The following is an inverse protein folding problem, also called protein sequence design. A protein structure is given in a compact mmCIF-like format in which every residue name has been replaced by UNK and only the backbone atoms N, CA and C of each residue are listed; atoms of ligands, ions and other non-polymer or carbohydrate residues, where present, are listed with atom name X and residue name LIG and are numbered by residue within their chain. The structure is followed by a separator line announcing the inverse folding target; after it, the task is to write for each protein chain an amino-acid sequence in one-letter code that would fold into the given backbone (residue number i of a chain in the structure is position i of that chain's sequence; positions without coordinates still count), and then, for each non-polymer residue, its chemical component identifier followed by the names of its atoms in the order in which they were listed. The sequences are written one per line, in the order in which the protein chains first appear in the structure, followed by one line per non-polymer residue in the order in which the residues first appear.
data_IF_743874775551
#
_entry.id   IF_743874775551
#
_cell.length_a   1.000
_cell.length_b   1.000
_cell.length_c   1.000
_cell.angle_alpha   90.00
_cell.angle_beta   90.00
_cell.angle_gamma   90.00
#
_symmetry.space_group_name_H-M   'P 1'
#
loop_
_entity.id
_entity.type
_entity.pdbx_description
1 polymer ?
#
# COMPACT_ATOMS: atom_id res chain seq x y z
N UNK A 1 4.56 -20.78 12.46
CA UNK A 1 3.84 -22.13 11.76
C UNK A 1 3.17 -21.48 10.21
N UNK A 2 4.06 -22.10 9.29
CA UNK A 2 3.59 -22.32 7.84
C UNK A 2 1.92 -21.65 7.24
N UNK A 3 1.27 -23.07 8.05
CA UNK A 3 -0.13 -23.52 7.56
C UNK A 3 -1.07 -22.55 8.25
N UNK A 4 -0.74 -21.71 9.37
CA UNK A 4 -0.77 -20.43 9.80
C UNK A 4 -1.12 -18.71 9.62
N UNK A 5 0.47 -18.82 9.07
CA UNK A 5 0.81 -17.86 7.97
C UNK A 5 -0.28 -17.70 6.34
N UNK A 6 -0.32 -18.92 5.96
CA UNK A 6 -0.74 -18.90 4.55
C UNK A 6 -2.07 -18.89 4.47
N UNK A 7 -3.12 -18.68 5.48
CA UNK A 7 -4.37 -18.63 6.10
C UNK A 7 -4.87 -17.73 5.45
N UNK A 8 -6.31 -17.13 4.41
CA UNK A 8 -6.54 -16.15 4.28
C UNK A 8 -8.04 -15.61 5.30
N UNK A 9 -7.89 -16.18 6.18
CA UNK A 9 -8.60 -15.80 7.35
C UNK A 9 -8.08 -14.87 8.60
N UNK A 10 -8.82 -14.02 9.00
CA UNK A 10 -8.29 -12.94 10.05
C UNK A 10 -7.40 -13.48 11.22
N UNK A 11 -6.34 -12.60 11.56
CA UNK A 11 -5.57 -13.66 12.25
C UNK A 11 -5.91 -14.24 13.41
N UNK A 12 -7.01 -13.27 13.92
CA UNK A 12 -8.06 -13.89 15.52
C UNK A 12 -8.49 -15.57 14.79
N UNK A 13 -8.86 -15.51 13.79
CA UNK A 13 -9.52 -16.58 13.49
C UNK A 13 -8.73 -17.70 12.91
N UNK A 14 -7.54 -17.67 12.47
CA UNK A 14 -6.70 -18.72 12.30
C UNK A 14 -6.41 -19.66 12.86
N UNK A 15 -6.03 -21.00 12.54
CA UNK A 15 -5.94 -22.15 13.59
C UNK A 15 -4.60 -22.73 12.79
N UNK A 16 -4.34 -23.67 13.83
CA UNK A 16 -3.06 -24.81 12.83
C UNK A 16 -3.40 -25.73 13.71
N UNK A 17 -2.43 -27.23 13.37
CA UNK A 17 -2.01 -28.24 14.17
C UNK A 17 -1.39 -28.17 15.06
N UNK A 18 -0.41 -27.37 14.52
CA UNK A 18 0.65 -26.68 16.29
C UNK A 18 -0.24 -25.83 17.30
N UNK A 19 -1.04 -25.06 16.94
CA UNK A 19 -2.20 -24.64 17.98
C UNK A 19 -3.05 -25.70 18.14
N UNK A 20 -3.53 -26.48 17.60
CA UNK A 20 -4.69 -27.44 18.04
C UNK A 20 -3.35 -28.14 19.14
N UNK A 21 -2.47 -28.93 18.94
CA UNK A 21 -1.73 -29.82 19.84
C UNK A 21 -1.35 -28.80 20.83
N UNK A 22 -1.20 -27.97 21.04
CA UNK A 22 -0.21 -27.23 22.18
C UNK A 22 -1.46 -26.52 23.41
N UNK A 23 -2.38 -26.20 22.56
CA UNK A 23 -3.86 -25.44 22.80
C UNK A 23 -4.89 -26.54 23.74
N UNK A 24 -4.82 -27.63 22.81
CA UNK A 24 -6.20 -28.56 22.50
C UNK A 24 -6.77 -28.16 21.75
N UNK A 25 -7.66 -29.31 21.26
CA UNK A 25 -8.72 -28.66 20.13
C UNK A 25 -9.88 -28.66 20.69
N UNK A 26 -10.31 -28.81 21.54
CA UNK A 26 -11.28 -27.98 22.31
C UNK A 26 -11.07 -26.57 22.78
N UNK A 27 -9.85 -26.04 23.40
CA UNK A 27 -9.96 -24.94 23.66
C UNK A 27 -9.59 -23.75 22.39
N UNK A 28 -9.20 -24.26 21.25
CA UNK A 28 -9.29 -24.02 19.72
C UNK A 28 -10.36 -23.82 19.05
N UNK A 29 -11.40 -24.37 19.40
CA UNK A 29 -12.33 -23.87 18.88
C UNK A 29 -13.56 -22.94 19.40
N UNK A 30 -12.80 -23.22 20.88
CA UNK A 30 -13.88 -22.45 21.68
C UNK A 30 -13.60 -20.99 21.30
N UNK A 31 -11.98 -20.98 21.40
CA UNK A 31 -10.64 -19.44 20.95
C UNK A 31 -11.52 -19.05 19.66
N UNK A 32 -11.80 -19.80 18.32
CA UNK A 32 -12.22 -19.52 17.28
C UNK A 32 -13.80 -18.73 17.37
N UNK A 33 -14.73 -19.82 18.02
CA UNK A 33 -16.12 -19.30 18.23
C UNK A 33 -15.96 -17.77 18.83
N UNK A 34 -15.28 -17.37 20.04
CA UNK A 34 -15.07 -16.58 20.93
C UNK A 34 -14.45 -15.06 19.94
N UNK A 35 -13.47 -15.86 18.43
CA UNK A 35 -13.12 -14.61 17.50
C UNK A 35 -14.01 -14.31 16.37
N UNK A 36 -15.05 -15.07 16.78
CA UNK A 36 -15.64 -15.00 14.88
C UNK A 36 -16.66 -14.00 15.51
N UNK A 37 -16.75 -13.16 14.94
CA UNK A 37 -17.58 -11.77 14.89
C UNK A 37 -18.60 -12.13 13.45
N UNK A 38 -19.90 -12.54 13.78
CA UNK A 38 -21.13 -12.37 12.75
C UNK A 38 -20.66 -10.90 11.76
N UNK A 39 -20.79 -11.10 10.39
CA UNK A 39 -20.49 -10.18 9.45
C UNK A 39 -22.07 -9.46 9.70
N UNK A 40 -22.39 -8.17 9.50
CA UNK A 40 -23.97 -7.25 9.07
C UNK A 40 -24.19 -7.56 8.01
N UNK A 41 -25.60 -8.16 8.54
CA UNK A 41 -26.63 -8.89 7.74
C UNK A 41 -27.09 -7.54 7.09
N UNK A 42 -27.30 -7.79 5.53
CA UNK A 42 -27.56 -6.83 4.65
C UNK A 42 -26.29 -6.01 3.74
N UNK A 43 -24.96 -6.26 3.93
CA UNK A 43 -23.61 -5.65 3.42
C UNK A 43 -23.23 -6.75 2.58
N UNK A 44 -23.35 -6.56 1.27
CA UNK A 44 -23.08 -7.19 -0.10
C UNK A 44 -21.55 -7.83 0.48
N UNK A 45 -20.96 -9.39 0.30
CA UNK A 45 -19.89 -9.68 0.74
C UNK A 45 -18.96 -9.05 -0.33
N UNK A 46 -19.04 -9.09 -1.60
CA UNK A 46 -18.62 -8.45 -2.75
C UNK A 46 -19.41 -7.43 -3.66
N UNK A 47 -18.70 -6.78 -4.36
CA UNK A 47 -19.46 -5.51 -5.50
C UNK A 47 -18.46 -5.88 -6.19
N UNK A 48 -18.74 -4.90 -7.36
CA UNK A 48 -17.90 -5.15 -8.41
C UNK A 48 -18.09 -2.87 -8.58
N UNK A 49 -16.26 -2.99 -8.43
CA UNK A 49 -15.97 -1.50 -8.15
C UNK A 49 -15.29 -1.36 -9.36
N UNK A 50 -15.29 -0.10 -10.08
CA UNK A 50 -14.32 0.38 -11.07
C UNK A 50 -13.83 1.80 -10.62
N UNK A 51 -13.01 1.88 -10.42
CA UNK A 51 -11.74 3.43 -9.30
C UNK A 51 -11.05 3.63 -10.77
N UNK A 52 -10.68 4.76 -9.96
CA UNK A 52 -9.79 5.55 -11.06
C UNK A 52 -8.21 4.97 -10.62
N UNK A 53 -7.29 4.83 -11.79
CA UNK A 53 -5.80 4.20 -11.52
C UNK A 53 -5.29 5.42 -11.90
N UNK A 54 -3.78 5.43 -11.02
CA UNK A 54 -2.52 6.21 -11.08
C UNK A 54 -1.75 5.69 -12.63
N UNK A 55 -1.62 6.40 -13.09
CA UNK A 55 -0.60 6.23 -14.25
C UNK A 55 0.59 6.54 -13.27
N UNK A 56 2.22 5.62 -13.71
CA UNK A 56 3.58 6.55 -13.47
C UNK A 56 4.02 7.62 -13.38
N UNK A 57 4.14 8.91 -12.90
CA UNK A 57 5.11 9.93 -13.07
C UNK A 57 6.29 9.68 -14.17
N UNK A 58 6.68 10.69 -15.12
CA UNK A 58 7.78 10.76 -16.06
C UNK A 58 7.90 11.84 -15.82
N UNK A 59 9.24 12.84 -15.64
CA UNK A 59 9.74 14.00 -15.54
C UNK A 59 10.01 14.45 -16.98
N UNK A 60 10.53 13.21 -18.05
CA UNK A 60 10.57 13.65 -19.37
C UNK A 60 9.23 14.01 -20.24
N UNK A 61 8.16 13.32 -19.83
CA UNK A 61 7.09 13.74 -20.35
C UNK A 61 5.58 14.55 -20.15
N UNK A 62 5.92 14.28 -18.35
CA UNK A 62 4.26 15.13 -18.11
C UNK A 62 5.47 16.37 -17.26
N UNK A 63 4.89 17.32 -17.62
CA UNK A 63 5.02 18.76 -16.74
C UNK A 63 4.02 19.25 -15.81
N UNK A 64 4.04 19.19 -14.31
CA UNK A 64 3.51 18.99 -13.26
C UNK A 64 2.85 20.22 -12.94
N UNK A 65 3.61 21.30 -13.59
CA UNK A 65 2.99 22.69 -12.69
C UNK A 65 1.58 22.90 -13.46
N UNK A 66 1.02 23.67 -11.93
CA UNK A 66 -0.45 23.73 -12.17
C UNK A 66 -1.20 22.44 -11.58
N UNK A 67 -0.83 21.89 -11.34
CA UNK A 67 -1.62 19.94 -11.23
C UNK A 67 -1.36 20.15 -9.71
N UNK A 68 -2.92 19.21 -9.32
CA UNK A 68 -2.53 19.27 -7.69
C UNK A 68 -1.74 18.04 -6.74
N UNK A 69 -0.98 18.71 -5.84
CA UNK A 69 -0.05 17.17 -5.21
C UNK A 69 -0.77 17.24 -3.95
N UNK A 70 -0.80 15.95 -3.58
CA UNK A 70 -1.45 15.42 -2.24
C UNK A 70 0.09 14.00 -1.76
N UNK A 71 -0.35 14.08 -0.67
CA UNK A 71 0.54 12.75 -0.30
C UNK A 71 0.23 11.54 -1.03
N UNK A 72 1.29 10.53 -1.03
CA UNK A 72 0.41 9.17 -1.39
C UNK A 72 1.08 8.40 -0.28
N UNK A 73 -0.45 7.80 0.26
CA UNK A 73 -0.26 7.16 1.51
C UNK A 73 0.06 5.65 1.33
N UNK A 74 0.75 4.93 2.04
CA UNK A 74 1.09 3.27 1.95
C UNK A 74 -0.20 2.69 2.84
N UNK A 75 -1.24 2.95 2.83
CA UNK A 75 -2.82 2.30 3.12
C UNK A 75 -2.90 1.00 2.82
N UNK A 76 -4.77 0.87 2.82
CA UNK A 76 -5.31 0.13 2.27
C UNK A 76 -6.23 0.92 1.49
N UNK A 77 -6.58 0.95 0.35
CA UNK A 77 -7.75 1.91 -0.55
C UNK A 77 -8.84 0.99 0.39
N UNK A 78 -9.66 2.08 -0.39
CA UNK A 78 -11.48 1.65 0.63
C UNK A 78 -12.14 2.43 -0.06
N UNK A 79 -13.16 1.97 -1.01
CA UNK A 79 -14.40 2.69 -1.41
C UNK A 79 -15.40 2.49 -0.45
N UNK A 80 -15.59 3.61 0.28
CA UNK A 80 -17.09 3.94 0.69
C UNK A 80 -18.11 4.57 0.08
N UNK A 81 -19.08 3.07 0.12
CA UNK A 81 -20.47 3.11 -0.92
C UNK A 81 -21.91 3.75 -0.15
N UNK A 82 -21.54 4.98 1.00
CA UNK A 82 -22.55 5.06 1.73
C UNK A 82 -22.85 4.07 3.01
N UNK A 83 -22.57 2.75 2.67
CA UNK A 83 -22.85 1.62 4.05
C UNK A 83 -21.58 1.24 4.25
N UNK A 84 -20.63 0.74 3.32
CA UNK A 84 -19.36 -0.23 4.13
C UNK A 84 -18.63 0.38 3.11
N UNK A 85 -17.53 -0.66 3.15
CA UNK A 85 -15.90 -0.13 2.59
C UNK A 85 -16.36 -1.53 1.79
N UNK A 86 -15.13 -1.35 0.86
CA UNK A 86 -15.27 -2.11 0.01
C UNK A 86 -13.25 -1.91 -0.93
N UNK A 87 -12.67 -3.00 -0.77
CA UNK A 87 -11.44 -3.20 -1.54
C UNK A 87 -11.18 -2.36 -2.78
N UNK A 88 -10.20 -2.00 -3.44
CA UNK A 88 -10.09 -1.95 -5.04
C UNK A 88 -11.03 -3.28 -5.58
N UNK A 89 -10.62 -4.70 -5.91
CA UNK A 89 -11.44 -5.87 -5.71
C UNK A 89 -12.92 -6.19 -5.51
N UNK A 90 -13.35 -5.10 -5.25
CA UNK A 90 -14.92 -5.66 -4.58
C UNK A 90 -14.99 -5.95 -3.24
N UNK A 91 -14.02 -6.57 -2.21
CA UNK A 91 -14.39 -7.08 -1.00
C UNK A 91 -14.75 -6.10 -0.09
N UNK A 92 -15.53 -6.41 0.71
CA UNK A 92 -15.82 -5.96 1.63
C UNK A 92 -15.05 -5.63 2.92
N UNK A 93 -14.84 -4.76 3.51
CA UNK A 93 -14.02 -4.56 4.82
C UNK A 93 -15.11 -4.32 5.87
N UNK A 94 -15.54 -4.74 6.89
CA UNK A 94 -16.44 -4.92 8.34
C UNK A 94 -15.83 -3.95 9.57
N UNK A 95 -15.99 -2.46 9.20
CA UNK A 95 -15.41 -1.39 10.14
C UNK A 95 -16.43 -1.42 10.71
N UNK A 96 -16.44 -1.38 12.20
CA UNK A 96 -17.19 -1.11 13.29
C UNK A 96 -18.13 -0.20 13.03
N UNK A 97 -19.27 -0.36 13.96
CA UNK A 97 -20.75 1.31 13.45
C UNK A 97 -20.11 2.45 13.67
N UNK A 98 -18.89 2.60 15.12
CA UNK A 98 -18.68 3.38 15.44
C UNK A 98 -17.58 4.39 14.82
N UNK A 99 -17.12 3.52 13.62
CA UNK A 99 -15.89 4.54 13.06
C UNK A 99 -16.51 4.99 11.93
N UNK A 100 -17.72 4.58 11.42
CA UNK A 100 -18.32 4.68 10.28
C UNK A 100 -19.47 5.99 9.90
N UNK A 101 -20.27 6.25 11.70
CA UNK A 101 -21.02 6.96 11.99
C UNK A 101 -21.28 8.33 11.20
N UNK A 102 -19.67 9.38 11.43
CA UNK A 102 -20.15 10.09 10.73
C UNK A 102 -19.92 10.58 9.41
N UNK A 103 -19.81 8.78 8.64
CA UNK A 103 -19.37 8.68 6.82
C UNK A 103 -21.20 9.50 6.54
N UNK A 104 -20.69 10.24 5.34
CA UNK A 104 -21.91 10.35 4.72
C UNK A 104 -22.52 8.71 4.04
N UNK A 105 -24.07 9.01 3.87
CA UNK A 105 -24.78 7.93 3.37
C UNK A 105 -24.97 8.25 1.77
N UNK A 106 -25.26 9.48 1.08
CA UNK A 106 -25.55 9.62 -0.20
C UNK A 106 -24.42 10.10 -0.63
N UNK A 107 -22.87 10.25 -0.45
CA UNK A 107 -22.18 10.39 -1.01
C UNK A 107 -21.26 9.32 -0.79
N UNK A 108 -20.78 8.84 -2.02
CA UNK A 108 -19.63 8.28 -2.25
C UNK A 108 -18.19 8.45 -2.18
N UNK A 109 -17.08 7.90 -1.44
CA UNK A 109 -15.97 8.48 -1.42
C UNK A 109 -14.67 7.18 -2.00
N UNK A 110 -13.54 7.95 -1.93
CA UNK A 110 -12.70 6.93 -2.32
C UNK A 110 -11.49 7.77 -1.51
N UNK A 111 -11.26 6.76 -0.69
CA UNK A 111 -9.61 6.94 -0.45
C UNK A 111 -8.96 5.79 0.41
N UNK A 112 -8.22 6.17 1.40
CA UNK A 112 -7.08 5.27 1.88
C UNK A 112 -7.26 4.90 3.15
N UNK A 113 -7.43 3.97 3.89
CA UNK A 113 -7.09 3.66 5.62
C UNK A 113 -5.81 3.30 5.94
N UNK A 114 -6.04 4.37 6.41
CA UNK A 114 -4.39 4.27 6.87
C UNK A 114 -4.11 4.68 8.70
N UNK A 115 -3.41 3.47 8.79
CA UNK A 115 -2.82 3.31 10.56
C UNK A 115 -1.38 4.45 10.58
N UNK A 116 -0.80 4.98 9.88
CA UNK A 116 0.14 5.73 9.58
C UNK A 116 1.62 5.49 8.95
N UNK A 117 2.40 6.72 9.05
CA UNK A 117 3.56 5.54 7.79
C UNK A 117 4.60 4.82 8.44
N UNK A 118 4.75 3.94 7.27
CA UNK A 118 5.42 2.41 7.90
C UNK A 118 4.34 1.75 8.66
N UNK A 119 3.24 1.69 8.53
CA UNK A 119 2.31 1.28 9.34
C UNK A 119 1.11 -0.13 8.70
N UNK A 120 1.74 -0.35 7.33
CA UNK A 120 0.85 -0.59 6.20
C UNK A 120 0.63 -2.18 6.51
N UNK A 121 1.68 -2.92 7.12
CA UNK A 121 1.44 -4.54 7.60
C UNK A 121 0.56 -4.38 8.90
N UNK A 122 0.24 -3.69 10.08
CA UNK A 122 -0.45 -3.58 10.64
C UNK A 122 -2.00 -3.23 10.49
N UNK A 123 -2.02 -1.64 9.41
CA UNK A 123 -2.94 -1.87 8.44
C UNK A 123 -3.72 -2.32 7.68
N UNK A 124 -3.33 -3.50 7.42
CA UNK A 124 -3.93 -4.35 6.21
C UNK A 124 -4.90 -5.56 7.85
N UNK A 125 -3.60 -5.66 8.43
CA UNK A 125 -3.98 -6.63 9.63
C UNK A 125 -4.83 -6.27 9.97
N UNK A 126 -5.63 -4.88 10.52
CA UNK A 126 -6.75 -4.79 11.30
C UNK A 126 -7.79 -4.75 10.02
N UNK A 127 -7.71 -3.70 8.97
CA UNK A 127 -9.00 -3.89 8.09
C UNK A 127 -9.72 -5.11 7.86
N UNK A 128 -8.81 -6.08 7.66
CA UNK A 128 -8.76 -7.62 7.09
C UNK A 128 -10.12 -8.54 8.28
N UNK A 129 -9.57 -8.10 9.56
CA UNK A 129 -10.32 -8.27 10.76
C UNK A 129 -11.52 -7.34 11.00
N UNK A 130 -12.72 -8.30 11.04
CA UNK A 130 -14.04 -7.91 11.16
C UNK A 130 -14.34 -6.99 12.51
N UNK A 131 -14.52 -6.16 12.47
CA UNK A 131 -15.34 -5.39 13.74
C UNK A 131 -13.94 -5.25 14.67
N UNK A 132 -12.61 -5.02 14.48
CA UNK A 132 -11.33 -4.87 15.18
C UNK A 132 -11.42 -4.09 16.31
N UNK A 133 -11.22 -4.08 17.67
CA UNK A 133 -10.91 -2.92 18.18
C UNK A 133 -9.93 -2.16 18.27
N UNK A 134 -8.93 -2.52 17.09
CA UNK A 134 -7.48 -1.77 16.34
C UNK A 134 -8.50 -0.93 15.56
N UNK A 135 -9.10 -0.98 15.24
CA UNK A 135 -9.89 0.30 14.15
C UNK A 135 -9.58 1.29 14.76
N UNK A 136 -9.43 1.71 15.87
CA UNK A 136 -9.31 2.82 16.38
C UNK A 136 -8.02 3.65 16.42
N UNK A 137 -6.93 2.65 15.67
CA UNK A 137 -5.34 3.40 15.31
C UNK A 137 -5.30 3.35 13.51
N UNK A 138 -6.74 3.40 13.26
CA UNK A 138 -7.02 3.75 11.99
C UNK A 138 -7.81 4.99 11.37
N UNK A 139 -7.49 5.81 10.40
CA UNK A 139 -8.05 6.46 9.71
C UNK A 139 -8.28 6.64 8.54
N UNK A 140 -9.61 7.03 8.18
CA UNK A 140 -10.11 7.26 6.31
C UNK A 140 -9.61 8.11 5.77
N UNK A 141 -8.41 8.21 5.02
CA UNK A 141 -7.91 9.58 4.29
C UNK A 141 -8.78 9.50 2.59
N UNK A 142 -9.48 10.70 2.41
CA UNK A 142 -10.31 10.93 1.39
C UNK A 142 -9.96 11.70 0.69
N UNK A 143 -9.75 11.07 -0.86
CA UNK A 143 -8.79 11.92 -1.89
C UNK A 143 -9.74 12.18 -2.65
N UNK A 144 -10.54 11.22 -3.25
CA UNK A 144 -11.78 11.95 -4.31
C UNK A 144 -13.43 10.95 -4.03
N UNK A 145 -14.51 11.75 -4.70
CA UNK A 145 -15.41 11.44 -5.10
C UNK A 145 -15.68 10.23 -6.30
N UNK A 146 -16.07 9.18 -6.42
CA UNK A 146 -16.36 8.34 -7.55
C UNK A 146 -17.76 9.04 -8.13
N UNK A 147 -18.67 9.28 -7.27
CA UNK A 147 -19.98 8.99 -7.63
C UNK A 147 -20.63 10.67 -8.31
N UNK A 148 -19.75 11.96 -7.78
CA UNK A 148 -19.74 13.02 -8.67
C UNK A 148 -18.83 12.86 -9.57
N UNK A 149 -18.53 12.03 -10.39
CA UNK A 149 -17.53 11.59 -11.39
C UNK A 149 -17.76 12.21 -12.34
N UNK A 150 -18.81 13.16 -13.26
CA UNK A 150 -19.42 14.42 -14.18
C UNK A 150 -18.45 15.29 -13.88
N UNK A 151 -18.48 16.07 -12.47
CA UNK A 151 -17.80 16.92 -12.02
C UNK A 151 -16.51 16.89 -12.00
N UNK A 152 -15.50 18.27 -12.12
CA UNK A 152 -14.44 18.57 -12.34
C UNK A 152 -13.60 18.27 -10.64
N UNK A 153 -12.68 17.87 -10.41
CA UNK A 153 -12.28 17.22 -9.41
C UNK A 153 -12.21 18.29 -8.06
N UNK A 154 -11.82 19.62 -9.05
CA UNK A 154 -11.75 20.96 -7.97
C UNK A 154 -13.14 20.92 -7.26
N UNK A 155 -14.60 20.73 -7.82
CA UNK A 155 -15.51 20.91 -7.33
C UNK A 155 -15.78 19.54 -6.80
N UNK A 156 -15.48 18.04 -6.83
CA UNK A 156 -15.36 17.06 -5.83
C UNK A 156 -14.67 17.02 -4.67
N UNK A 157 -13.30 17.70 -5.07
CA UNK A 157 -12.50 17.73 -3.94
C UNK A 157 -13.49 18.78 -2.77
N UNK A 158 -14.11 20.19 -3.16
CA UNK A 158 -14.25 21.40 -2.64
C UNK A 158 -15.87 20.76 -1.63
N UNK A 159 -16.59 19.79 -2.47
CA UNK A 159 -17.78 19.33 -1.28
C UNK A 159 -17.58 18.21 -0.64
N UNK A 160 -16.59 17.52 -0.47
CA UNK A 160 -16.13 16.86 0.09
C UNK A 160 -15.39 17.43 1.19
N UNK A 161 -14.58 18.58 1.21
CA UNK A 161 -14.29 19.74 2.30
C UNK A 161 -15.12 20.41 2.87
N UNK A 162 -16.20 20.50 2.25
CA UNK A 162 -18.01 21.16 3.05
C UNK A 162 -18.41 20.31 3.83
N UNK A 163 -18.89 19.19 3.65
CA UNK A 163 -19.21 18.33 4.27
C UNK A 163 -18.06 17.93 5.73
N UNK A 164 -16.42 17.89 5.44
CA UNK A 164 -15.58 17.38 6.48
C UNK A 164 -15.79 18.79 7.28
N UNK A 165 -16.18 19.69 6.29
CA UNK A 165 -16.06 21.28 7.53
C UNK A 165 -17.24 21.55 8.88
N UNK A 166 -18.24 20.72 8.50
CA UNK A 166 -20.04 20.85 8.90
C UNK A 166 -19.93 19.68 10.02
N UNK A 167 -19.43 18.53 9.45
CA UNK A 167 -19.41 17.24 10.05
C UNK A 167 -18.30 16.73 11.17
N UNK A 168 -17.44 17.25 10.47
CA UNK A 168 -16.05 16.84 11.42
C UNK A 168 -15.97 15.23 11.93
N UNK A 169 -15.89 14.42 10.88
CA UNK A 169 -15.88 13.22 11.26
C UNK A 169 -15.08 12.85 11.86
N UNK A 170 -15.02 12.12 12.94
CA UNK A 170 -13.98 11.73 13.97
C UNK A 170 -12.88 10.76 13.08
N UNK A 171 -13.09 9.79 12.42
CA UNK A 171 -11.96 8.84 11.82
C UNK A 171 -11.88 9.05 10.37
N UNK A 172 -12.31 9.99 10.00
CA UNK A 172 -12.04 10.41 8.26
C UNK A 172 -11.07 11.57 8.43
N UNK A 173 -10.32 11.61 7.06
CA UNK A 173 -9.79 12.57 7.32
C UNK A 173 -9.36 13.22 5.94
N UNK A 174 -10.21 14.37 5.51
CA UNK A 174 -9.96 15.09 4.08
C UNK A 174 -8.04 15.87 3.76
N UNK A 175 -7.88 14.39 2.52
CA UNK A 175 -6.84 14.59 2.05
C UNK A 175 -6.39 15.89 1.38
N UNK A 176 -5.24 16.74 2.03
CA UNK A 176 -5.33 18.14 1.59
C UNK A 176 -4.58 18.26 -0.18
N UNK A 177 -5.02 19.35 -1.00
CA UNK A 177 -4.64 19.21 -2.37
C UNK A 177 -3.58 20.51 -2.34
N UNK A 178 -2.31 20.55 -2.68
CA UNK A 178 -1.83 21.66 -2.86
C UNK A 178 -1.72 21.75 -4.07
N UNK A 179 -1.48 23.05 -5.21
CA UNK A 179 -0.90 22.96 -6.31
C UNK A 179 -0.17 22.98 -6.90
N UNK A 180 0.98 22.82 -7.45
CA UNK A 180 2.07 22.57 -7.73
C UNK A 180 2.61 24.19 -8.72
N UNK A 181 3.65 24.26 -8.65
CA UNK A 181 3.99 25.88 -8.45
C UNK A 181 5.15 26.02 -9.95
N UNK A 182 5.63 24.69 -9.31
CA UNK A 182 6.83 24.35 -10.19
C UNK A 182 7.91 23.36 -10.26
N UNK A 183 8.55 22.71 -10.69
CA UNK A 183 9.21 21.54 -10.29
C UNK A 183 10.17 21.65 -9.17
N UNK A 184 10.31 22.59 -8.80
CA UNK A 184 11.28 22.46 -7.66
C UNK A 184 10.47 22.58 -6.49
N UNK A 185 9.07 23.29 -6.33
CA UNK A 185 8.04 22.91 -5.40
C UNK A 185 7.67 22.00 -5.44
N UNK A 186 7.51 21.13 -6.32
CA UNK A 186 7.32 19.30 -6.02
C UNK A 186 8.11 18.61 -5.73
N UNK A 187 9.76 18.81 -5.94
CA UNK A 187 10.92 18.56 -5.05
C UNK A 187 10.96 18.46 -3.78
N UNK A 188 10.58 19.57 -3.57
CA UNK A 188 10.85 19.96 -2.31
C UNK A 188 9.98 19.37 -1.39
N UNK A 189 8.30 19.37 -2.43
CA UNK A 189 7.34 18.23 -1.28
C UNK A 189 7.69 17.07 -1.35
N UNK A 190 7.98 16.72 -2.35
CA UNK A 190 8.72 15.05 -2.36
C UNK A 190 9.48 14.78 -0.99
N UNK A 191 10.27 15.61 -0.89
CA UNK A 191 11.87 15.80 0.17
C UNK A 191 10.74 15.68 1.11
N UNK A 192 10.36 16.71 1.76
CA UNK A 192 9.86 16.78 2.78
C UNK A 192 8.74 15.66 3.34
N UNK A 193 7.98 14.97 2.46
CA UNK A 193 7.38 14.08 2.45
C UNK A 193 7.69 12.83 2.72
N UNK A 194 9.35 12.32 1.88
CA UNK A 194 10.26 11.75 2.55
C UNK A 194 10.71 11.06 3.52
N UNK A 195 11.36 12.54 3.79
CA UNK A 195 11.68 12.97 5.62
C UNK A 195 10.87 12.54 6.95
N UNK A 196 9.86 12.61 6.70
CA UNK A 196 8.64 12.19 7.00
C UNK A 196 7.73 10.66 7.72
N UNK A 197 9.17 10.03 6.75
CA UNK A 197 8.52 8.50 6.20
C UNK A 197 7.35 7.60 5.19
N UNK A 198 6.84 9.36 4.30
CA UNK A 198 5.65 9.30 3.98
C UNK A 198 6.48 8.42 2.33
N UNK A 199 5.29 7.80 1.36
CA UNK A 199 5.76 6.99 0.44
C UNK A 199 6.24 7.72 -0.68
N UNK A 200 5.62 9.03 -1.10
CA UNK A 200 5.55 9.51 -1.99
C UNK A 200 4.57 10.52 -2.43
N UNK A 201 4.24 10.95 -3.26
CA UNK A 201 3.00 12.10 -4.16
C UNK A 201 2.28 11.40 -4.90
N UNK A 202 0.74 11.96 -4.67
CA UNK A 202 -0.01 11.77 -6.13
C UNK A 202 -0.01 13.06 -6.60
N UNK A 203 -0.38 13.03 -7.69
CA UNK A 203 -0.57 14.34 -8.90
C UNK A 203 -1.86 14.28 -10.03
N UNK A 204 -2.66 14.96 -9.43
CA UNK A 204 -4.08 15.25 -10.37
C UNK A 204 -3.98 16.31 -11.08
N UNK A 205 -4.31 15.82 -12.28
CA UNK A 205 -4.76 17.00 -13.50
C UNK A 205 -6.06 18.23 -13.08
N UNK A 206 -5.50 19.31 -13.48
CA UNK A 206 -6.70 20.32 -12.96
C UNK A 206 -8.09 20.25 -13.58
N UNK A 207 -9.36 19.96 -13.41
CA UNK A 207 -10.41 20.36 -14.31
C UNK A 207 -10.82 18.93 -14.53
N UNK A 208 -9.91 17.76 -14.23
CA UNK A 208 -10.05 16.86 -14.39
C UNK A 208 -11.76 15.54 -14.08
N UNK A 209 -12.13 15.27 -15.01
CA UNK A 209 -13.42 14.45 -14.80
C UNK A 209 -13.05 13.18 -13.88
N UNK A 210 -13.91 12.22 -13.37
CA UNK A 210 -13.42 10.80 -12.82
C UNK A 210 -13.61 9.71 -13.84
N UNK A 211 -12.62 9.27 -14.15
CA UNK A 211 -12.41 7.92 -15.05
C UNK A 211 -12.12 6.90 -14.60
N UNK A 212 -13.05 6.19 -14.19
CA UNK A 212 -13.45 4.44 -13.81
C UNK A 212 -12.28 3.86 -14.23
N UNK A 213 -11.33 3.86 -14.51
CA UNK A 213 -9.97 3.20 -14.89
C UNK A 213 -8.12 4.00 -14.92
N UNK A 214 -7.81 2.99 -15.72
CA UNK A 214 -6.27 3.31 -15.58
C UNK A 214 -6.13 4.77 -16.07
N UNK A 215 -5.60 6.15 -15.55
CA UNK A 215 -5.96 7.51 -16.90
C UNK A 215 -4.57 8.18 -16.08
N UNK A 216 -4.61 9.20 -17.37
CA UNK A 216 -3.51 10.03 -17.32
C UNK A 216 -3.72 11.17 -16.55
N UNK A 217 -4.84 11.27 -16.08
CA UNK A 217 -5.09 12.34 -14.92
C UNK A 217 -5.01 12.48 -13.80
N UNK A 218 -4.32 11.00 -12.97
CA UNK A 218 -3.66 10.87 -12.07
C UNK A 218 -2.85 10.00 -12.19
N UNK A 219 -1.42 10.55 -11.81
CA UNK A 219 0.19 10.44 -11.46
C UNK A 219 0.67 10.10 -10.42
N UNK A 220 1.22 8.94 -10.00
CA UNK A 220 1.84 8.36 -8.93
C UNK A 220 3.55 8.84 -9.21
N UNK A 221 3.69 9.69 -7.96
CA UNK A 221 5.87 9.80 -7.97
C UNK A 221 5.91 8.82 -6.75
N UNK A 222 7.15 8.11 -7.16
CA UNK A 222 7.69 7.36 -5.82
C UNK A 222 9.50 7.41 -6.37
N UNK A 223 10.14 7.65 -5.15
CA UNK A 223 11.45 7.60 -5.54
C UNK A 223 12.00 6.04 -4.96
N UNK A 224 12.53 5.66 -6.04
CA UNK A 224 13.32 4.56 -6.30
C UNK A 224 15.09 4.70 -5.80
N UNK A 225 15.22 3.95 -4.81
CA UNK A 225 16.85 3.74 -4.23
C UNK A 225 16.87 2.16 -5.19
N UNK A 226 18.60 2.88 -5.65
CA UNK A 226 19.52 1.55 -6.04
C UNK A 226 20.30 1.10 -5.31
N UNK A 227 20.54 -0.22 -4.93
CA UNK A 227 21.32 -0.93 -4.21
C UNK A 227 21.84 -2.32 -4.57
N UNK A 228 22.74 -2.62 -3.93
CA UNK A 228 23.73 -3.97 -3.99
C UNK A 228 23.71 -5.19 -3.42
N UNK A 229 23.47 -6.40 -4.05
CA UNK A 229 23.30 -7.51 -2.88
C UNK A 229 24.09 -8.46 -3.79
N UNK A 230 24.21 -9.83 -2.74
CA UNK A 230 24.86 -10.82 -3.61
C UNK A 230 23.77 -12.11 -3.57
N UNK A 231 24.01 -12.58 -4.16
CA UNK A 231 23.02 -13.95 -4.40
C UNK A 231 23.70 -15.11 -3.29
N UNK A 232 22.48 -15.06 -2.65
CA UNK A 232 22.95 -17.19 -1.88
C UNK A 232 22.17 -17.58 -2.29
N UNK A 233 21.26 -18.04 -2.78
CA UNK A 233 20.61 -19.02 -3.33
C UNK A 233 19.21 -18.55 -4.56
N UNK A 234 18.94 -19.40 -4.77
CA UNK A 234 17.61 -19.42 -5.50
C UNK A 234 16.38 -19.90 -4.94
N UNK A 235 15.07 -19.55 -4.84
CA UNK A 235 14.15 -19.96 -4.87
C UNK A 235 12.97 -20.34 -5.95
N UNK A 236 12.45 -21.55 -5.55
CA UNK A 236 11.80 -22.43 -6.63
C UNK A 236 10.25 -21.34 -7.10
N UNK A 237 9.92 -21.35 -8.46
CA UNK A 237 9.09 -20.73 -9.17
C UNK A 237 7.74 -21.43 -8.38
N UNK A 238 6.39 -20.51 -8.89
CA UNK A 238 5.07 -21.09 -8.62
C UNK A 238 4.37 -20.92 -9.92
N UNK A 239 3.15 -21.19 -9.70
CA UNK A 239 2.05 -20.88 -10.73
C UNK A 239 2.86 -20.89 -12.14
N UNK A 240 2.65 -19.80 -13.02
CA UNK A 240 3.67 -19.55 -14.54
C UNK A 240 5.06 -19.54 -14.74
N UNK A 241 5.88 -19.94 -13.14
CA UNK A 241 6.83 -19.85 -13.54
C UNK A 241 7.18 -21.51 -12.82
N UNK A 242 6.46 -22.54 -12.74
CA UNK A 242 7.29 -23.75 -11.75
C UNK A 242 7.95 -24.37 -12.87
N UNK A 243 8.84 -25.25 -12.48
CA UNK A 243 10.64 -25.63 -12.70
C UNK A 243 11.47 -24.81 -13.23
N UNK A 244 10.85 -23.39 -12.41
CA UNK A 244 11.82 -21.96 -12.96
C UNK A 244 12.54 -21.45 -12.01
N UNK A 245 13.21 -20.34 -11.22
CA UNK A 245 13.37 -19.69 -10.38
C UNK A 245 12.45 -18.18 -10.45
N UNK A 246 12.04 -18.76 -9.10
CA UNK A 246 10.90 -17.98 -8.84
C UNK A 246 11.48 -15.89 -8.23
N UNK A 247 12.49 -16.71 -7.88
CA UNK A 247 12.95 -15.33 -6.82
C UNK A 247 14.73 -15.71 -6.61
N UNK A 248 15.50 -14.67 -6.36
CA UNK A 248 16.65 -15.10 -5.94
C UNK A 248 16.70 -14.62 -4.62
N UNK A 249 17.59 -15.68 -3.44
CA UNK A 249 17.74 -15.10 -1.96
C UNK A 249 19.20 -14.21 -1.97
N UNK A 250 19.07 -12.90 -1.39
CA UNK A 250 20.15 -12.06 -1.61
C UNK A 250 20.50 -11.35 -0.56
N UNK A 251 21.74 -10.77 -0.04
CA UNK A 251 22.21 -10.57 0.84
C UNK A 251 23.08 -9.26 0.49
N UNK A 252 22.42 -8.73 1.69
CA UNK A 252 22.68 -6.78 1.09
C UNK A 252 24.11 -6.83 2.07
N UNK A 253 24.68 -5.54 2.01
CA UNK A 253 25.95 -5.34 2.24
C UNK A 253 26.22 -5.36 3.93
N UNK A 254 24.81 -4.36 4.60
CA UNK A 254 24.85 -4.75 6.30
C UNK A 254 24.30 -6.30 6.82
N UNK A 255 24.65 -7.09 5.48
CA UNK A 255 23.97 -8.79 6.15
C UNK A 255 22.74 -8.65 6.06
N UNK A 256 21.92 -8.40 5.76
CA UNK A 256 20.01 -8.46 5.87
C UNK A 256 20.34 -9.15 4.99
N UNK A 257 18.96 -10.78 4.42
CA UNK A 257 18.51 -11.25 3.73
C UNK A 257 17.37 -10.88 3.46
N UNK A 258 16.94 -11.15 2.11
CA UNK A 258 15.92 -10.65 1.19
C UNK A 258 16.17 -11.56 -0.05
N UNK A 259 14.55 -11.36 -0.82
CA UNK A 259 14.31 -12.32 -1.99
C UNK A 259 13.58 -11.15 -2.76
N UNK A 260 14.79 -11.46 -4.06
CA UNK A 260 13.87 -10.36 -5.51
C UNK A 260 13.05 -11.35 -6.33
N UNK A 261 11.86 -11.11 -6.57
CA UNK A 261 11.18 -11.88 -7.59
C UNK A 261 11.09 -11.68 -8.46
N UNK A 262 11.07 -10.23 -8.27
CA UNK A 262 10.52 -8.91 -9.83
C UNK A 262 11.58 -8.61 -10.56
N UNK A 263 11.45 -8.38 -11.93
CA UNK A 263 12.47 -7.88 -12.63
C UNK A 263 13.28 -8.74 -13.35
N UNK A 264 13.00 -10.05 -13.06
CA UNK A 264 14.18 -11.35 -13.62
C UNK A 264 12.73 -11.31 -15.14
N UNK A 265 13.88 -11.15 -16.26
CA UNK A 265 13.21 -11.96 -17.62
C UNK A 265 12.84 -13.46 -16.92
N UNK A 266 12.12 -14.05 -18.54
CA UNK A 266 12.34 -15.55 -18.54
C UNK A 266 13.58 -16.07 -18.67
N UNK A 267 14.88 -15.55 -19.45
CA UNK A 267 15.71 -15.87 -19.55
C UNK A 267 16.76 -16.23 -18.37
N UNK A 268 16.66 -14.70 -17.63
CA UNK A 268 17.02 -14.68 -16.08
C UNK A 268 16.06 -15.87 -15.27
N UNK A 269 14.94 -15.98 -15.51
CA UNK A 269 14.48 -17.63 -14.71
C UNK A 269 14.85 -19.08 -15.17
N UNK A 270 15.61 -19.41 -16.25
CA UNK A 270 15.94 -20.42 -16.48
C UNK A 270 17.23 -20.63 -16.25
N UNK A 271 18.05 -19.22 -16.44
CA UNK A 271 19.79 -19.29 -16.24
C UNK A 271 19.64 -18.49 -15.21
N UNK A 272 19.16 -18.37 -13.69
CA UNK A 272 19.47 -17.78 -12.96
C UNK A 272 20.81 -16.94 -12.64
N UNK A 273 20.54 -15.43 -11.85
CA UNK A 273 22.29 -15.05 -11.88
C UNK A 273 22.66 -16.14 -10.48
N UNK A 274 23.73 -16.80 -10.76
CA UNK A 274 24.61 -17.60 -10.09
C UNK A 274 25.00 -17.00 -8.44
N UNK A 275 24.58 -17.99 -7.65
CA UNK A 275 25.36 -17.72 -6.30
C UNK A 275 26.73 -17.09 -5.86
N UNK A 276 26.94 -16.58 -5.47
CA UNK A 276 28.18 -15.32 -5.43
C UNK A 276 28.04 -13.83 -6.45
N UNK A 277 27.20 -13.96 -7.25
CA UNK A 277 26.88 -13.18 -8.25
C UNK A 277 26.15 -11.53 -7.34
N UNK A 278 26.66 -10.69 -7.44
CA UNK A 278 26.65 -9.10 -7.20
C UNK A 278 25.58 -8.63 -8.42
N UNK A 279 24.23 -8.22 -7.45
CA UNK A 279 23.04 -7.83 -8.24
C UNK A 279 22.85 -6.28 -8.37
N UNK A 280 22.30 -5.53 -9.05
CA UNK A 280 21.58 -4.32 -8.76
C UNK A 280 20.51 -4.39 -8.86
N UNK A 281 19.72 -4.01 -7.73
CA UNK A 281 18.07 -4.13 -7.42
C UNK A 281 17.76 -3.00 -7.13
N UNK A 282 16.39 -2.51 -7.13
CA UNK A 282 15.75 -1.39 -6.98
C UNK A 282 14.87 -1.46 -6.23
N UNK A 283 14.34 -0.51 -4.86
CA UNK A 283 13.31 -0.67 -4.34
C UNK A 283 12.90 0.72 -3.38
N UNK A 284 12.01 0.68 -2.71
CA UNK A 284 11.27 2.18 -2.75
C UNK A 284 11.52 2.85 -1.19
N UNK A 285 11.54 1.65 -0.03
CA UNK A 285 11.62 1.91 1.46
C UNK A 285 12.27 0.90 2.04
N UNK A 286 12.80 0.40 2.69
CA UNK A 286 12.97 -0.57 4.47
C UNK A 286 11.69 -0.90 4.70
N UNK A 287 11.68 -2.23 5.26
CA UNK A 287 10.58 -2.72 6.06
C UNK A 287 11.54 -2.39 7.70
N UNK A 288 10.55 -2.48 8.51
CA UNK A 288 11.00 -2.20 9.89
C UNK A 288 11.96 -3.33 10.33
N UNK A 289 11.69 -4.27 9.66
CA UNK A 289 13.48 -5.58 9.70
C UNK A 289 14.46 -4.90 9.33
N UNK A 290 14.53 -3.92 8.44
CA UNK A 290 15.34 -3.38 7.90
C UNK A 290 15.87 -4.34 6.08
N UNK A 291 14.84 -4.80 5.70
CA UNK A 291 15.11 -5.62 4.41
C UNK A 291 14.27 -4.91 3.40
N UNK A 292 14.43 -4.53 2.00
CA UNK A 292 13.97 -3.68 0.98
C UNK A 292 12.71 -4.70 0.84
N UNK A 293 11.73 -3.25 0.69
CA UNK A 293 10.19 -3.50 0.43
C UNK A 293 9.77 -3.27 -1.35
N UNK A 294 9.41 -4.37 -1.86
CA UNK A 294 9.15 -4.69 -3.51
C UNK A 294 10.15 -4.92 -4.64
N UNK A 295 11.47 -5.09 -3.65
CA UNK A 295 12.75 -5.19 -4.59
C UNK A 295 12.55 -5.90 -6.40
N UNK A 296 13.17 -5.11 -6.94
CA UNK A 296 13.12 -4.69 -8.69
C UNK A 296 14.24 -5.46 -8.73
N UNK A 297 14.57 -6.70 -9.68
CA UNK A 297 16.19 -6.95 -10.15
C UNK A 297 16.13 -6.23 -11.49
N UNK A 298 17.68 -5.61 -11.40
CA UNK A 298 18.04 -4.15 -12.40
C UNK A 298 18.72 -5.34 -13.87
N UNK A 299 19.87 -5.89 -12.93
CA UNK A 299 21.04 -6.20 -13.70
C UNK A 299 22.13 -7.46 -12.33
N UNK A 300 22.94 -7.71 -13.82
CA UNK A 300 24.04 -8.15 -12.94
C UNK A 300 25.09 -6.97 -12.86
N UNK A 301 25.79 -6.59 -11.73
CA UNK A 301 27.31 -6.09 -11.83
C UNK A 301 28.11 -6.79 -12.23
N UNK A 302 29.28 -6.52 -13.26
CA UNK A 302 30.35 -7.39 -13.57
C UNK A 302 31.77 -6.55 -13.42
N UNK A 303 31.48 -5.68 -12.88
CA UNK A 303 32.46 -4.51 -12.01
C UNK A 303 32.79 -5.02 -10.52
N UNK A 304 32.07 -5.27 -9.78
CA UNK A 304 32.30 -5.13 -8.33
C UNK A 304 32.01 -6.22 -7.83
N UNK A 305 33.51 -6.27 -6.34
CA UNK A 305 33.91 -7.60 -5.97
C UNK A 305 32.81 -7.56 -4.84
N UNK A 306 32.20 -6.19 -4.47
CA UNK A 306 31.33 -6.28 -3.10
C UNK A 306 29.98 -5.18 -2.82
N UNK A 307 29.20 -5.67 -2.72
CA UNK A 307 27.69 -5.03 -2.70
C UNK A 307 27.69 -3.80 -1.59
N UNK A 308 26.96 -2.26 -2.34
CA UNK A 308 27.04 -1.21 -1.93
C UNK A 308 25.69 -1.46 -1.29
N UNK A 309 25.19 -0.88 0.02
CA UNK A 309 23.90 -0.63 0.51
C UNK A 309 23.43 0.99 0.00
N UNK A 310 22.19 0.84 -0.64
CA UNK A 310 21.77 2.67 -0.44
C UNK A 310 21.94 3.37 0.50
N UNK A 311 22.37 4.39 0.21
CA UNK A 311 22.15 5.54 1.62
C UNK A 311 20.89 6.19 1.40
N UNK A 312 19.96 5.90 2.42
CA UNK A 312 18.74 6.22 2.70
C UNK A 312 18.62 6.94 3.76
N UNK A 313 18.45 8.43 3.78
CA UNK A 313 17.86 9.54 4.74
C UNK A 313 17.09 8.90 5.73
N UNK A 314 17.74 9.07 6.91
CA UNK A 314 16.97 8.98 8.37
C UNK A 314 15.77 9.56 8.08
N UNK A 315 14.28 8.72 8.82
CA UNK A 315 12.96 9.69 8.81
C UNK A 315 13.13 11.07 9.77
N UNK A 316 13.21 12.08 9.39
CA UNK A 316 13.21 13.25 10.79
C UNK A 316 11.56 13.28 11.60
N UNK A 317 12.02 13.57 12.49
CA UNK A 317 10.53 14.27 13.23
C UNK A 317 10.03 14.91 13.24
N UNK A 318 8.00 15.07 13.07
CA UNK A 318 7.69 16.35 12.53
C UNK A 318 8.12 17.52 12.55
N UNK A 319 8.79 17.80 14.05
CA UNK A 319 9.07 18.62 14.72
C UNK A 319 10.48 19.44 14.04
N UNK A 320 10.88 18.61 13.53
CA UNK A 320 12.51 18.92 12.63
C UNK A 320 12.31 19.01 11.31
N UNK A 321 11.04 19.26 10.75
CA UNK A 321 10.55 19.64 9.17
C UNK A 321 10.08 20.68 8.88
#
# INVERSE_FOLDING_TARGET
CKGFLSQRKPINERTCKHLKEYLGEEFEKCRQKANHVPRPSGIQSHINVSLLLAHKYDEKVHNPVGWWISEKLDGVRAFWNGRCFYSRLGNAFYAPAWFTKDLPKDMHLDGELFGGRGEFQSTVSIVKTAESPKWKDIKYHVFDSPHMGKEVFEKRMHLIKEYFEDVQPEHAVFVEQTKCKSKEHLEEKMTRILNLGGEGLMIRQPKSVYEACRSKTLLKIKKFYDAEAIVIGHEAGKGSNQHRCGALRCKMACGKEFSVGSGLTNKDRDHPPKIGTIITYKFQELSKGGSPRFPTFLGICIDKTEPKDAEIREVLNEDEV
#
